data_IF_523074311416
#
_entry.id   IF_523074311416
#
_cell.length_a   1.000
_cell.length_b   1.000
_cell.length_c   1.000
_cell.angle_alpha   90.00
_cell.angle_beta   90.00
_cell.angle_gamma   90.00
#
_symmetry.space_group_name_H-M   'P 1'
#
loop_
_entity.id
_entity.type
_entity.pdbx_description
1 polymer ?
#
# COMPACT_ATOMS: atom_id res chain seq x y z
N UNK A 1 13.83 -17.57 10.53
CA UNK A 1 12.86 -16.77 11.49
C UNK A 1 12.31 -15.78 10.34
N UNK A 2 10.71 -15.65 9.88
CA UNK A 2 10.30 -14.55 9.33
C UNK A 2 9.53 -13.51 10.37
N UNK A 3 9.37 -12.38 10.13
CA UNK A 3 8.65 -11.19 11.25
C UNK A 3 8.37 -10.58 10.01
N UNK A 4 6.89 -9.85 10.19
CA UNK A 4 6.34 -8.56 9.29
C UNK A 4 5.33 -8.67 9.25
N UNK A 5 4.93 -7.98 8.73
CA UNK A 5 3.51 -7.11 8.03
C UNK A 5 3.03 -6.29 6.73
N UNK A 6 1.58 -6.92 6.46
CA UNK A 6 1.13 -6.48 5.27
C UNK A 6 -0.33 -5.35 5.58
N UNK A 7 -0.24 -4.49 5.36
CA UNK A 7 -1.43 -3.43 5.29
C UNK A 7 -1.58 -2.91 4.22
N UNK A 8 -2.82 -2.77 3.75
CA UNK A 8 -3.59 -2.00 2.37
C UNK A 8 -2.72 -0.91 3.00
N UNK A 9 -2.89 0.07 1.34
CA UNK A 9 -1.92 1.47 1.39
C UNK A 9 -0.54 1.68 2.75
N UNK A 10 0.26 0.74 2.94
CA UNK A 10 1.38 0.55 3.68
C UNK A 10 2.50 -0.37 3.24
N UNK A 11 3.60 0.16 3.03
CA UNK A 11 4.82 -0.47 2.75
C UNK A 11 4.84 -1.42 3.58
N UNK A 12 5.06 -3.10 3.19
CA UNK A 12 5.15 -4.41 4.38
C UNK A 12 7.19 -3.89 4.49
N UNK A 13 7.30 -4.71 5.18
CA UNK A 13 8.45 -5.05 5.64
C UNK A 13 8.71 -6.38 6.03
N UNK A 14 9.70 -6.80 5.81
CA UNK A 14 9.83 -8.82 6.40
C UNK A 14 11.36 -8.32 7.16
N UNK A 15 11.31 -9.36 8.14
CA UNK A 15 13.03 -9.37 9.04
C UNK A 15 13.17 -10.95 8.62
N UNK A 16 14.09 -11.15 8.03
CA UNK A 16 14.57 -12.73 7.80
C UNK A 16 15.92 -13.03 8.47
N UNK A 17 15.70 -13.72 9.75
CA UNK A 17 17.02 -14.58 10.04
C UNK A 17 17.23 -15.73 9.49
N UNK A 18 18.43 -15.93 8.76
CA UNK A 18 18.51 -17.30 8.22
C UNK A 18 19.93 -17.45 9.22
N UNK A 19 20.26 -18.72 8.50
CA UNK A 19 22.15 -18.98 8.33
C UNK A 19 22.34 -19.80 6.92
N UNK A 20 23.49 -19.57 6.85
CA UNK A 20 24.27 -20.28 5.22
C UNK A 20 25.47 -21.02 6.10
N UNK A 21 25.53 -22.45 5.55
CA UNK A 21 26.80 -23.10 5.62
C UNK A 21 28.36 -22.49 5.02
N UNK A 22 28.17 -21.28 4.54
CA UNK A 22 29.16 -20.58 3.64
C UNK A 22 28.92 -19.19 4.00
N UNK A 23 29.77 -18.18 3.83
CA UNK A 23 29.81 -16.90 3.80
C UNK A 23 28.99 -16.39 2.45
N UNK A 24 27.73 -15.47 2.38
CA UNK A 24 27.66 -15.16 1.55
C UNK A 24 28.00 -13.81 0.76
N UNK A 25 28.17 -13.73 -0.67
CA UNK A 25 28.68 -12.36 -0.67
C UNK A 25 27.38 -11.54 -0.63
N UNK A 26 28.15 -10.42 0.13
CA UNK A 26 27.19 -9.22 0.73
C UNK A 26 26.95 -7.83 -0.71
N UNK A 27 28.14 -8.18 -1.07
CA UNK A 27 28.41 -7.36 -2.61
C UNK A 27 27.44 -7.59 -3.57
N UNK A 28 26.64 -6.66 -4.14
CA UNK A 28 25.44 -6.29 -5.20
C UNK A 28 24.24 -7.27 -4.39
N UNK A 29 24.23 -7.59 -3.05
CA UNK A 29 23.10 -8.10 -2.65
C UNK A 29 21.73 -7.07 -2.48
N UNK A 30 22.14 -5.73 -2.26
CA UNK A 30 20.88 -4.64 -2.51
C UNK A 30 20.25 -4.31 -3.68
N UNK A 31 19.04 -4.19 -3.43
CA UNK A 31 17.92 -4.56 -4.56
C UNK A 31 17.95 -5.73 -5.41
N UNK A 32 18.58 -6.93 -4.74
CA UNK A 32 18.25 -8.18 -5.63
C UNK A 32 16.59 -8.52 -5.04
N UNK A 33 15.99 -9.54 -5.96
CA UNK A 33 14.94 -10.56 -5.53
C UNK A 33 15.39 -11.35 -4.48
N UNK A 34 14.61 -11.20 -3.24
CA UNK A 34 14.52 -12.63 -2.19
C UNK A 34 13.14 -12.95 -1.69
N UNK A 35 13.14 -14.03 -2.39
CA UNK A 35 11.63 -14.96 -2.13
C UNK A 35 11.53 -15.54 -0.73
N UNK A 36 11.04 -15.23 0.24
CA UNK A 36 10.41 -16.24 1.12
C UNK A 36 9.65 -16.94 1.24
N UNK A 37 9.25 -18.35 1.41
CA UNK A 37 8.26 -19.31 0.60
C UNK A 37 7.77 -19.82 2.64
N UNK A 38 6.69 -19.22 2.75
CA UNK A 38 6.07 -20.02 3.80
C UNK A 38 5.54 -20.83 3.69
N UNK A 39 5.70 -22.46 4.14
CA UNK A 39 5.33 -23.65 4.48
C UNK A 39 4.03 -23.77 5.02
N UNK A 40 2.62 -24.15 5.04
CA UNK A 40 1.67 -24.60 5.29
C UNK A 40 1.43 -26.27 5.11
N UNK A 41 0.76 -27.03 5.77
CA UNK A 41 0.62 -28.24 5.42
C UNK A 41 -0.08 -28.93 4.60
N UNK A 42 -0.58 -27.80 3.90
CA UNK A 42 -1.75 -27.71 2.65
C UNK A 42 -1.24 -26.59 1.66
N UNK A 43 -0.50 -25.94 1.44
CA UNK A 43 -0.15 -23.99 0.62
C UNK A 43 1.07 -23.75 1.09
N UNK A 44 1.22 -23.29 -0.09
CA UNK A 44 2.79 -22.40 -0.02
C UNK A 44 2.72 -21.09 0.04
N UNK A 45 2.76 -20.37 0.38
CA UNK A 45 2.76 -18.80 -0.11
C UNK A 45 4.28 -18.24 0.24
N UNK A 46 4.40 -17.72 -1.22
CA UNK A 46 5.91 -16.89 -1.48
C UNK A 46 5.59 -15.39 -0.81
N UNK A 47 6.52 -14.77 -0.44
CA UNK A 47 6.96 -13.34 0.36
C UNK A 47 8.37 -13.27 -0.70
N UNK A 48 7.97 -12.24 -1.47
CA UNK A 48 8.71 -11.55 -2.24
C UNK A 48 9.50 -10.13 -1.85
N UNK A 49 10.02 -9.70 -1.95
CA UNK A 49 11.21 -8.32 -1.78
C UNK A 49 12.32 -8.02 -2.38
N UNK A 50 12.33 -6.86 -2.35
CA UNK A 50 13.69 -6.21 -2.82
C UNK A 50 14.48 -6.22 -1.41
N UNK A 51 15.98 -6.66 -1.26
CA UNK A 51 17.29 -7.29 -0.21
C UNK A 51 16.97 -5.18 -0.25
N UNK A 52 16.38 -4.87 0.91
CA UNK A 52 16.67 -3.59 1.53
C UNK A 52 18.05 -3.21 2.42
N UNK A 53 18.14 -4.13 3.33
CA UNK A 53 19.09 -4.25 4.03
C UNK A 53 20.02 -5.67 4.56
N UNK A 54 21.04 -6.39 4.65
CA UNK A 54 21.57 -7.54 4.79
C UNK A 54 22.55 -7.05 6.06
N UNK A 55 22.93 -7.89 7.00
CA UNK A 55 23.62 -7.94 8.06
C UNK A 55 24.19 -9.05 8.32
N UNK A 56 25.14 -9.46 8.47
CA UNK A 56 26.11 -10.87 8.78
C UNK A 56 25.74 -10.69 10.22
N UNK A 57 25.26 -11.57 11.06
CA UNK A 57 25.90 -11.54 12.53
C UNK A 57 26.32 -12.14 13.07
N UNK A 58 27.17 -12.16 14.24
CA UNK A 58 27.89 -13.36 14.99
C UNK A 58 27.34 -14.64 14.64
N UNK A 59 28.20 -15.72 14.02
CA UNK A 59 27.61 -17.42 13.80
C UNK A 59 28.23 -18.27 14.90
N UNK A 60 28.16 -19.28 14.71
CA UNK A 60 28.75 -20.04 15.53
C UNK A 60 30.14 -21.11 14.29
N UNK A 61 30.57 -22.17 15.09
CA UNK A 61 31.47 -22.76 14.16
C UNK A 61 30.68 -23.65 12.74
N UNK A 62 29.25 -23.78 13.05
CA UNK A 62 28.69 -24.45 12.23
C UNK A 62 27.75 -23.37 10.82
N UNK A 63 27.61 -22.35 11.17
CA UNK A 63 27.01 -21.88 10.16
C UNK A 63 27.04 -20.17 10.80
N UNK A 64 27.02 -19.33 9.22
CA UNK A 64 26.67 -17.82 9.30
C UNK A 64 25.62 -17.49 9.84
N UNK A 65 25.31 -16.40 9.94
CA UNK A 65 24.37 -15.79 10.32
C UNK A 65 23.57 -14.46 9.53
N UNK A 66 22.72 -14.39 9.18
CA UNK A 66 22.51 -13.20 8.79
C UNK A 66 21.01 -12.80 8.42
N UNK A 67 20.62 -11.63 8.76
CA UNK A 67 19.44 -10.57 9.02
C UNK A 67 19.60 -10.00 7.57
N UNK A 68 18.10 -10.16 6.95
CA UNK A 68 17.89 -9.50 6.05
C UNK A 68 16.62 -8.84 6.01
N UNK A 69 16.68 -7.37 6.26
CA UNK A 69 15.38 -5.94 5.28
C UNK A 69 15.13 -6.69 3.95
N UNK A 70 13.86 -6.94 3.57
CA UNK A 70 13.07 -6.63 2.98
C UNK A 70 11.88 -5.69 2.76
N UNK A 71 12.11 -5.04 1.51
CA UNK A 71 11.29 -4.31 1.19
C UNK A 71 10.71 -4.19 -0.24
N UNK A 72 9.34 -3.72 -0.39
CA UNK A 72 9.16 -3.81 -1.85
C UNK A 72 9.48 -2.63 -2.43
N UNK A 73 9.69 -2.70 -3.92
CA UNK A 73 10.70 -1.94 -5.00
C UNK A 73 10.02 -0.30 -4.69
N UNK A 74 8.63 0.14 -4.30
CA UNK A 74 7.85 1.09 -3.98
C UNK A 74 8.23 1.65 -2.88
N UNK A 75 8.96 1.06 -1.88
CA UNK A 75 9.77 1.43 -1.10
C UNK A 75 11.02 2.59 -0.91
N UNK A 76 11.73 1.96 -2.25
CA UNK A 76 12.87 2.74 -2.83
C UNK A 76 12.32 4.77 -3.12
N UNK A 77 10.68 4.82 -3.46
CA UNK A 77 10.57 6.06 -3.63
C UNK A 77 10.53 6.69 -2.15
N UNK A 78 10.88 6.34 -1.15
CA UNK A 78 11.29 6.94 -0.38
C UNK A 78 12.36 7.67 0.19
N UNK A 79 13.36 6.89 -0.94
CA UNK A 79 14.45 7.72 -0.95
C UNK A 79 14.82 8.55 -2.09
N UNK A 80 13.91 9.02 -2.83
CA UNK A 80 13.98 10.40 -3.76
C UNK A 80 12.94 11.01 -3.50
N UNK A 81 13.37 12.39 -3.68
CA UNK A 81 12.41 13.49 -3.45
C UNK A 81 12.84 14.53 -5.26
N UNK A 82 12.22 14.95 -5.55
CA UNK A 82 11.73 15.71 -6.37
C UNK A 82 10.77 16.97 -6.40
N UNK A 83 11.01 17.75 -7.42
CA UNK A 83 10.21 19.25 -8.23
C UNK A 83 9.73 18.92 -9.17
N UNK A 84 8.49 18.42 -9.60
CA UNK A 84 8.31 17.97 -10.70
C UNK A 84 7.00 18.80 -11.31
N UNK A 85 6.31 19.23 -12.44
CA UNK A 85 4.87 19.43 -13.19
C UNK A 85 4.36 19.03 -13.83
N UNK A 86 3.31 18.26 -13.65
CA UNK A 86 2.70 17.89 -14.83
C UNK A 86 1.10 18.45 -15.35
N UNK A 87 0.65 18.38 -16.47
CA UNK A 87 -0.57 18.98 -16.93
C UNK A 87 -0.71 18.17 -17.66
N UNK A 88 -2.41 18.27 -17.63
CA UNK A 88 -3.83 17.64 -18.18
C UNK A 88 -3.53 15.89 -18.06
N UNK A 89 -2.66 15.81 -17.19
CA UNK A 89 -2.68 13.93 -16.54
C UNK A 89 -3.27 13.96 -15.94
N UNK A 90 -4.08 12.84 -15.67
CA UNK A 90 -4.85 11.72 -14.80
C UNK A 90 -3.81 11.25 -13.58
N UNK A 91 -4.45 10.80 -12.62
CA UNK A 91 -3.61 10.63 -11.58
C UNK A 91 -3.03 8.77 -11.52
N UNK A 92 -3.89 8.34 -12.56
CA UNK A 92 -2.79 6.95 -12.63
C UNK A 92 -1.53 7.74 -13.68
N UNK A 93 -1.99 8.12 -14.89
CA UNK A 93 -0.59 8.57 -15.40
C UNK A 93 0.35 9.27 -14.71
N UNK A 94 -0.07 10.18 -13.99
CA UNK A 94 1.02 10.71 -12.95
C UNK A 94 2.07 9.44 -12.35
N UNK A 95 1.31 8.94 -11.68
CA UNK A 95 1.89 7.91 -10.39
C UNK A 95 2.72 7.08 -11.75
N UNK A 96 2.17 6.15 -12.75
CA UNK A 96 2.78 4.97 -13.39
C UNK A 96 4.12 6.00 -14.02
N UNK A 97 3.95 7.17 -14.99
CA UNK A 97 5.08 7.92 -14.99
C UNK A 97 6.59 8.23 -13.82
N UNK A 98 5.95 8.64 -12.99
CA UNK A 98 7.04 8.13 -11.85
C UNK A 98 7.77 7.11 -11.21
N UNK A 99 6.70 5.96 -11.29
CA UNK A 99 7.36 4.61 -11.41
C UNK A 99 8.01 3.99 -12.46
N UNK A 100 8.14 4.15 -13.68
CA UNK A 100 9.17 4.19 -14.78
C UNK A 100 10.03 4.92 -14.81
N UNK A 101 10.34 6.04 -14.24
CA UNK A 101 11.24 6.97 -14.10
C UNK A 101 12.04 6.24 -12.90
N UNK A 102 11.64 5.33 -11.99
CA UNK A 102 12.58 4.38 -11.46
C UNK A 102 13.18 3.20 -11.63
N UNK A 103 12.79 2.67 -13.13
CA UNK A 103 12.32 1.85 -13.81
C UNK A 103 11.60 0.71 -13.36
N UNK A 104 10.97 0.43 -12.31
CA UNK A 104 9.73 0.04 -11.91
C UNK A 104 8.47 -0.50 -13.11
N UNK A 105 8.18 -1.50 -13.27
CA UNK A 105 7.18 -1.63 -14.36
C UNK A 105 6.23 -2.88 -13.81
N UNK A 106 6.48 -3.47 -12.33
CA UNK A 106 6.01 -4.53 -11.60
C UNK A 106 4.50 -4.23 -10.92
N UNK A 107 3.71 -3.71 -12.11
CA UNK A 107 2.31 -2.96 -11.34
C UNK A 107 1.41 -3.37 -11.97
N UNK A 108 -0.09 -3.06 -11.82
CA UNK A 108 -1.40 -3.27 -11.89
C UNK A 108 -2.18 -2.49 -11.90
N UNK A 109 -2.86 -1.88 -12.52
CA UNK A 109 -3.99 -1.06 -12.73
C UNK A 109 -5.79 -1.86 -12.46
N UNK A 110 -5.97 -1.82 -11.70
CA UNK A 110 -7.50 -2.24 -11.34
C UNK A 110 -8.49 -1.32 -11.29
N UNK A 111 -8.70 -0.60 -11.99
CA UNK A 111 -9.29 0.77 -11.86
C UNK A 111 -10.87 0.64 -12.54
N UNK A 112 -11.70 0.77 -11.83
CA UNK A 112 -12.81 1.07 -12.70
C UNK A 112 -13.81 2.16 -12.23
N UNK A 113 -13.31 3.45 -11.93
CA UNK A 113 -13.39 4.11 -11.99
C UNK A 113 -12.93 5.57 -13.21
N UNK A 114 -13.40 6.60 -13.27
CA UNK A 114 -12.88 7.70 -14.33
C UNK A 114 -12.45 8.72 -14.05
N UNK A 115 -11.00 8.98 -13.86
CA UNK A 115 -10.44 10.08 -13.42
C UNK A 115 -10.16 11.03 -14.33
N UNK A 116 -10.70 12.12 -13.69
CA UNK A 116 -10.57 13.15 -14.77
C UNK A 116 -8.92 14.14 -14.90
N UNK A 117 -8.60 14.76 -15.90
CA UNK A 117 -7.39 15.06 -15.88
C UNK A 117 -6.79 15.92 -14.70
N UNK A 118 -6.08 16.49 -13.83
CA UNK A 118 -5.64 17.45 -13.71
C UNK A 118 -4.75 18.21 -14.40
N UNK A 119 -5.38 19.62 -14.56
CA UNK A 119 -4.90 20.49 -15.15
C UNK A 119 -3.24 20.97 -14.88
N UNK A 120 -2.81 21.30 -13.20
CA UNK A 120 -1.48 21.60 -12.84
C UNK A 120 -1.98 20.51 -11.58
N UNK A 121 -0.66 19.81 -12.12
CA UNK A 121 -0.35 19.00 -10.77
C UNK A 121 1.48 18.96 -9.69
N UNK A 122 2.10 19.15 -8.84
CA UNK A 122 2.91 19.36 -8.66
C UNK A 122 3.23 18.74 -7.19
N UNK A 123 4.75 18.15 -7.62
CA UNK A 123 5.30 17.40 -6.88
C UNK A 123 6.12 18.64 -6.17
N UNK A 124 6.54 19.20 -4.84
CA UNK A 124 7.31 19.89 -4.46
C UNK A 124 8.00 19.48 -3.02
N UNK A 125 9.31 19.62 -2.98
CA UNK A 125 9.64 18.96 -1.68
C UNK A 125 9.50 18.22 -1.09
N UNK A 126 8.91 17.27 -1.54
CA UNK A 126 8.24 15.54 -1.33
C UNK A 126 9.19 14.20 -1.17
N UNK A 127 8.85 13.59 -0.94
CA UNK A 127 9.37 12.41 -1.57
C UNK A 127 8.20 11.85 -2.42
N UNK A 128 9.19 11.10 -3.74
CA UNK A 128 7.97 10.39 -4.58
C UNK A 128 7.09 9.22 -3.90
N UNK A 129 7.17 9.01 -2.56
CA UNK A 129 6.38 8.28 -2.32
C UNK A 129 4.96 8.99 -1.52
N UNK A 130 5.49 9.88 -0.86
CA UNK A 130 4.31 11.09 -0.50
C UNK A 130 3.68 11.36 -1.35
N UNK A 131 4.23 11.87 -2.76
CA UNK A 131 3.35 12.14 -3.72
C UNK A 131 2.69 11.11 -4.42
N UNK A 132 3.23 9.98 -4.69
CA UNK A 132 2.34 9.44 -5.16
C UNK A 132 0.95 9.00 -4.64
N UNK A 133 1.63 8.90 -2.75
CA UNK A 133 0.35 8.43 -1.75
C UNK A 133 -0.68 9.17 -1.60
N UNK A 134 -0.16 10.35 -1.87
CA UNK A 134 -1.33 11.68 -1.47
C UNK A 134 -2.23 11.70 -2.88
N UNK A 135 -1.92 11.63 -4.28
CA UNK A 135 -2.60 11.47 -5.49
C UNK A 135 -3.75 10.19 -5.53
N UNK A 136 -2.88 9.08 -4.59
CA UNK A 136 -3.61 8.04 -4.89
C UNK A 136 -5.03 8.18 -3.79
N UNK A 137 -4.79 8.79 -2.64
CA UNK A 137 -5.23 9.27 -1.46
C UNK A 137 -6.54 10.46 -1.85
N UNK A 138 -6.29 11.02 -2.85
CA UNK A 138 -7.18 12.10 -3.43
C UNK A 138 -8.31 11.37 -4.38
N UNK A 139 -7.93 10.59 -5.11
CA UNK A 139 -8.89 10.01 -5.70
C UNK A 139 -9.24 8.45 -5.64
N UNK A 140 -9.14 8.33 -3.86
CA UNK A 140 -9.58 7.39 -3.36
C UNK A 140 -9.25 5.82 -4.33
N UNK A 141 -8.08 5.47 -4.69
CA UNK A 141 -7.39 4.52 -5.11
C UNK A 141 -6.37 4.13 -3.36
N UNK A 142 -6.96 3.01 -3.87
CA UNK A 142 -5.62 1.96 -2.82
C UNK A 142 -4.88 0.92 -3.56
N UNK A 143 -3.87 0.57 -2.81
CA UNK A 143 -2.73 -0.24 -3.00
C UNK A 143 -2.16 -1.49 -1.77
N UNK A 144 -1.89 -2.53 -2.66
CA UNK A 144 -1.29 -3.63 -2.18
C UNK A 144 -0.87 -4.27 -2.89
N UNK A 145 0.26 -5.36 -2.14
CA UNK A 145 1.00 -6.30 -3.10
C UNK A 145 0.15 -7.60 -3.43
N UNK A 146 0.68 -8.13 -4.26
CA UNK A 146 0.41 -9.70 -5.04
C UNK A 146 2.06 -10.04 -4.61
N UNK A 147 2.36 -11.35 -4.62
CA UNK A 147 3.62 -12.14 -4.58
C UNK A 147 4.12 -13.59 -5.02
N UNK A 148 4.80 -13.79 -5.79
CA UNK A 148 5.22 -14.84 -6.03
C UNK A 148 7.02 -15.41 -6.62
N UNK A 149 7.23 -16.23 -6.67
CA UNK A 149 8.50 -16.32 -6.99
C UNK A 149 9.42 -15.58 -7.40
N UNK A 150 10.43 -14.61 -6.68
CA UNK A 150 11.28 -13.48 -7.38
C UNK A 150 10.42 -12.57 -8.31
N UNK A 151 9.29 -12.24 -7.84
CA UNK A 151 8.66 -11.41 -8.11
C UNK A 151 7.32 -10.40 -7.22
N UNK A 152 7.01 -9.33 -6.83
CA UNK A 152 6.13 -9.02 -6.23
C UNK A 152 5.59 -7.62 -7.58
N UNK A 153 3.93 -7.45 -7.21
CA UNK A 153 3.40 -6.85 -8.14
C UNK A 153 2.56 -5.47 -6.94
N UNK A 154 2.68 -4.53 -7.97
CA UNK A 154 2.03 -3.30 -6.93
C UNK A 154 0.34 -3.34 -7.66
N UNK A 155 -0.51 -3.70 -6.64
CA UNK A 155 -2.05 -3.46 -7.41
C UNK A 155 -2.42 -2.23 -7.10
N UNK A 156 -2.71 -1.00 -7.58
CA UNK A 156 -3.60 0.12 -7.54
C UNK A 156 -5.26 -0.28 -7.69
N UNK A 157 -5.98 -0.05 -6.60
CA UNK A 157 -7.71 -0.72 -7.05
C UNK A 157 -8.31 0.53 -6.64
N UNK A 158 -9.83 0.59 -6.98
CA UNK A 158 -10.53 1.25 -6.50
C UNK A 158 -12.09 1.14 -6.19
N UNK A 159 -11.67 -0.79 -5.67
CA UNK A 159 -12.69 -1.21 -5.68
C UNK A 159 -12.67 -2.67 -5.23
N UNK A 160 -13.22 -2.98 -4.47
CA UNK A 160 -13.02 -4.49 -3.65
C UNK A 160 -12.86 -5.27 -4.25
N UNK A 161 -13.54 -5.52 -5.70
CA UNK A 161 -13.35 -6.78 -6.28
C UNK A 161 -12.16 -6.97 -6.88
N UNK A 162 -10.88 -5.96 -6.63
CA UNK A 162 -9.64 -6.27 -7.08
C UNK A 162 -9.04 -7.66 -6.12
N UNK A 163 -9.75 -7.68 -4.93
CA UNK A 163 -9.02 -8.71 -4.39
C UNK A 163 -9.04 -10.31 -4.79
N UNK A 164 -8.03 -10.89 -4.63
CA UNK A 164 -8.27 -12.23 -4.95
C UNK A 164 -9.10 -12.89 -3.90
N UNK A 165 -9.71 -13.97 -4.07
CA UNK A 165 -10.57 -14.88 -3.39
C UNK A 165 -9.58 -15.63 -2.22
N UNK A 166 -9.76 -15.97 -1.22
CA UNK A 166 -9.43 -16.51 0.00
C UNK A 166 -9.19 -17.66 -0.55
N UNK A 167 -7.84 -18.39 -0.63
CA UNK A 167 -7.88 -19.81 -0.77
C UNK A 167 -8.55 -20.50 -0.26
N UNK A 168 -9.24 -21.42 -0.58
CA UNK A 168 -10.10 -22.55 0.26
C UNK A 168 -11.47 -22.33 0.69
N UNK A 169 -12.09 -21.21 0.18
CA UNK A 169 -13.40 -20.38 -0.48
C UNK A 169 -13.82 -19.54 0.47
N UNK A 170 -15.04 -18.78 0.27
CA UNK A 170 -15.20 -17.43 1.26
C UNK A 170 -15.69 -17.90 2.87
N UNK A 171 -15.71 -18.87 3.19
CA UNK A 171 -16.02 -19.32 4.46
C UNK A 171 -15.03 -19.67 5.43
N UNK A 172 -14.75 -19.38 6.41
CA UNK A 172 -13.45 -19.42 7.65
C UNK A 172 -14.36 -19.63 8.36
N UNK A 173 -13.98 -20.85 9.31
CA UNK A 173 -14.42 -21.65 10.59
C UNK A 173 -14.01 -20.39 11.54
N UNK A 174 -14.69 -20.78 12.29
CA UNK A 174 -14.40 -19.73 13.75
C UNK A 174 -14.57 -21.13 14.66
N UNK A 175 -13.15 -20.91 15.01
CA UNK A 175 -12.57 -21.94 15.64
C UNK A 175 -13.05 -22.01 17.95
N UNK A 176 -12.87 -20.45 18.00
CA UNK A 176 -13.31 -20.01 19.40
C UNK A 176 -12.22 -20.09 20.27
N UNK A 177 -12.04 -19.89 21.61
CA UNK A 177 -10.97 -20.02 22.68
C UNK A 177 -11.66 -21.42 23.32
N UNK A 178 -10.36 -22.18 23.49
CA UNK A 178 -10.38 -23.65 24.20
C UNK A 178 -10.88 -25.09 22.80
N UNK A 179 -10.22 -24.74 21.61
CA UNK A 179 -10.51 -25.95 20.91
C UNK A 179 -8.92 -26.06 21.05
N UNK A 180 -8.50 -27.58 21.32
CA UNK A 180 -6.77 -27.74 21.28
C UNK A 180 -6.33 -28.12 20.33
N UNK A 181 -7.07 -27.93 19.19
CA UNK A 181 -6.63 -28.47 17.77
C UNK A 181 -5.77 -27.35 17.36
N UNK A 182 -4.04 -27.83 17.36
CA UNK A 182 -3.71 -26.56 16.89
C UNK A 182 -3.36 -26.92 14.99
N UNK A 183 -4.06 -27.66 14.46
CA UNK A 183 -3.54 -27.88 12.76
C UNK A 183 -5.14 -27.04 12.19
N UNK A 184 -5.88 -26.72 13.04
CA UNK A 184 -6.86 -26.00 12.05
C UNK A 184 -6.90 -24.57 11.84
N UNK A 185 -6.96 -24.13 10.68
CA UNK A 185 -6.88 -22.74 9.82
C UNK A 185 -8.38 -22.35 10.26
N UNK A 186 -8.34 -21.00 10.79
CA UNK A 186 -9.75 -20.42 11.60
C UNK A 186 -9.74 -19.11 12.16
N UNK A 187 -10.46 -18.31 12.42
CA UNK A 187 -10.28 -17.27 13.04
C UNK A 187 -10.27 -17.99 14.66
N UNK A 188 -9.68 -17.57 15.35
CA UNK A 188 -9.54 -17.55 16.53
C UNK A 188 -10.27 -16.73 18.04
N UNK A 189 -10.36 -15.75 17.12
CA UNK A 189 -10.83 -14.28 17.94
C UNK A 189 -11.22 -13.30 17.50
N UNK A 190 -12.67 -13.22 17.21
CA UNK A 190 -12.98 -11.62 16.64
C UNK A 190 -13.46 -10.00 17.73
N UNK A 191 -12.98 -9.07 17.36
CA UNK A 191 -13.03 -7.86 18.44
C UNK A 191 -13.90 -6.41 17.58
N UNK A 192 -14.66 -6.43 17.75
CA UNK A 192 -15.66 -5.79 17.57
C UNK A 192 -15.15 -4.06 18.76
N UNK A 193 -14.96 -3.27 18.08
CA UNK A 193 -14.49 -1.98 18.52
C UNK A 193 -15.97 -0.49 18.10
N UNK A 194 -16.07 0.59 18.85
CA UNK A 194 -17.41 1.62 18.38
C UNK A 194 -15.95 2.68 18.66
N UNK A 195 -15.76 3.48 18.14
CA UNK A 195 -15.28 4.68 18.41
C UNK A 195 -15.83 6.49 17.84
N UNK A 196 -15.67 6.73 18.44
CA UNK A 196 -15.95 8.44 18.30
C UNK A 196 -15.40 9.30 17.21
N UNK A 197 -16.07 9.39 15.45
CA UNK A 197 -15.82 9.93 14.55
C UNK A 197 -16.38 11.04 14.68
N UNK A 198 -15.49 12.17 13.35
CA UNK A 198 -16.15 13.19 12.98
C UNK A 198 -18.17 12.41 12.39
N UNK A 199 -18.86 13.24 12.24
CA UNK A 199 -19.80 13.47 12.04
C UNK A 199 -20.19 13.81 10.81
N UNK A 200 -19.75 15.02 10.69
CA UNK A 200 -19.85 15.44 9.04
C UNK A 200 -18.52 15.81 8.58
N UNK A 201 -18.51 15.71 7.24
CA UNK A 201 -17.48 16.64 6.62
C UNK A 201 -17.97 17.45 5.13
N UNK A 202 -17.31 18.63 5.35
CA UNK A 202 -17.99 19.21 4.67
C UNK A 202 -16.84 19.92 4.11
N UNK A 203 -16.79 20.67 2.54
CA UNK A 203 -15.96 21.33 2.06
C UNK A 203 -16.38 22.54 0.71
N UNK A 204 -15.82 23.43 0.46
CA UNK A 204 -16.57 24.65 -0.57
C UNK A 204 -14.85 24.94 -1.21
N UNK A 205 -15.36 25.08 -2.58
CA UNK A 205 -14.27 26.29 -3.50
C UNK A 205 -15.03 27.07 -3.96
N UNK A 206 -13.90 28.13 -4.89
CA UNK A 206 -14.30 29.10 -5.50
C UNK A 206 -14.02 28.80 -6.99
N UNK A 207 -14.74 29.12 -7.95
CA UNK A 207 -14.25 28.80 -9.06
C UNK A 207 -15.29 30.49 -9.74
N UNK A 208 -13.87 30.73 -10.73
CA UNK A 208 -13.67 32.54 -10.76
C UNK A 208 -14.68 32.58 -11.69
N UNK A 209 -14.45 31.74 -12.74
CA UNK A 209 -15.27 31.73 -14.25
C UNK A 209 -17.10 31.83 -13.52
N UNK A 210 -17.52 31.06 -12.55
CA UNK A 210 -18.67 30.71 -12.41
C UNK A 210 -18.99 31.40 -10.79
N UNK A 211 -18.86 32.64 -10.45
CA UNK A 211 -18.54 33.30 -9.17
C UNK A 211 -19.69 33.04 -8.17
N UNK A 212 -21.29 33.02 -8.88
CA UNK A 212 -22.38 32.79 -8.46
C UNK A 212 -22.92 31.24 -7.95
N UNK A 213 -21.57 30.64 -8.17
CA UNK A 213 -22.04 29.18 -8.37
C UNK A 213 -21.27 28.40 -6.76
N UNK A 214 -22.53 27.85 -6.06
CA UNK A 214 -22.23 27.47 -4.62
C UNK A 214 -21.17 26.06 -4.90
N UNK A 215 -20.20 25.83 -4.25
CA UNK A 215 -19.78 24.41 -4.47
C UNK A 215 -19.26 23.87 -3.30
N UNK A 216 -20.37 24.26 -2.46
CA UNK A 216 -20.32 24.06 -1.00
C UNK A 216 -20.59 22.28 -1.56
N UNK A 217 -20.26 21.54 -0.70
CA UNK A 217 -20.70 19.69 -0.57
C UNK A 217 -20.52 19.60 1.12
N UNK A 218 -21.59 18.46 1.18
CA UNK A 218 -21.21 17.80 2.62
C UNK A 218 -21.09 16.31 2.49
N UNK A 219 -21.35 15.50 3.35
CA UNK A 219 -20.86 14.25 3.19
C UNK A 219 -21.03 13.99 5.00
N UNK A 220 -22.33 13.16 5.36
CA UNK A 220 -22.36 12.28 6.92
C UNK A 220 -22.19 11.25 6.85
N UNK A 221 -21.44 11.24 8.18
CA UNK A 221 -21.18 9.87 8.59
C UNK A 221 -22.04 9.25 9.62
N UNK A 222 -22.47 7.94 9.24
CA UNK A 222 -23.73 7.19 9.93
C UNK A 222 -23.67 7.66 11.79
N UNK A 223 -22.90 8.27 12.57
CA UNK A 223 -22.43 8.47 13.86
C UNK A 223 -21.64 9.40 13.83
N UNK A 224 -21.68 10.57 14.46
CA UNK A 224 -20.24 11.42 15.21
C UNK A 224 -21.39 12.67 15.31
N UNK A 225 -20.20 14.07 16.28
CA UNK A 225 -21.29 14.77 16.88
C UNK A 225 -20.45 16.15 16.54
N UNK A 226 -18.87 15.87 15.80
CA UNK A 226 -18.39 16.66 15.37
C UNK A 226 -18.03 17.07 13.98
N UNK A 227 -18.25 17.94 13.11
CA UNK A 227 -17.70 17.93 11.71
C UNK A 227 -16.31 18.71 11.60
N UNK A 228 -16.03 18.68 10.01
CA UNK A 228 -14.61 18.34 9.51
C UNK A 228 -15.01 19.65 8.73
N UNK A 229 -14.22 21.06 8.43
CA UNK A 229 -14.64 21.26 6.96
C UNK A 229 -13.07 21.91 6.38
N UNK A 230 -13.15 21.84 5.17
CA UNK A 230 -12.14 22.16 4.55
C UNK A 230 -11.91 23.45 3.21
N UNK A 231 -11.29 24.08 3.04
CA UNK A 231 -11.56 24.79 1.95
C UNK A 231 -9.49 25.54 1.54
N UNK A 232 -9.57 25.21 0.55
CA UNK A 232 -10.13 24.70 -0.89
C UNK A 232 -10.33 23.13 -0.68
N UNK A 233 -11.60 22.67 -1.51
CA UNK A 233 -11.52 21.73 -1.36
C UNK A 233 -10.68 20.72 -2.84
N UNK A 234 -10.53 21.25 -3.53
CA UNK A 234 -9.88 21.00 -5.11
C UNK A 234 -10.56 20.96 -6.07
N UNK A 235 -11.88 21.62 -6.08
CA UNK A 235 -12.75 21.26 -7.05
C UNK A 235 -13.28 22.42 -7.42
N UNK A 236 -13.98 22.19 -9.19
CA UNK A 236 -14.09 23.27 -10.02
C UNK A 236 -15.71 23.11 -10.16
N UNK A 237 -16.49 21.64 -9.86
CA UNK A 237 -17.84 21.28 -10.21
C UNK A 237 -18.17 20.75 -9.08
N UNK A 238 -19.60 21.22 -8.47
CA UNK A 238 -19.96 20.81 -7.06
C UNK A 238 -20.18 19.10 -7.36
N UNK A 239 -20.30 18.51 -8.23
CA UNK A 239 -20.27 17.20 -8.69
C UNK A 239 -19.00 16.45 -8.45
N UNK A 240 -17.90 17.25 -8.30
CA UNK A 240 -16.68 16.64 -7.89
C UNK A 240 -16.48 16.28 -6.29
N UNK A 241 -17.17 17.22 -5.74
CA UNK A 241 -17.18 17.54 -4.25
C UNK A 241 -18.33 16.20 -3.70
N UNK A 242 -19.23 16.23 -4.45
CA UNK A 242 -20.42 15.26 -3.46
C UNK A 242 -19.99 13.45 -3.80
#
# INVERSE_FOLDING_TARGET
>A
RLAGEERLNALPGWELLGYSASPLALDGAIATHLTATLHNDADQRPLDGLVAEIRQLPGDASAERYQVLLRPWLWWLTLASNNRVFQNLATSDIVTQVFDQHGFSDYQLQLSGSYQPREYCVQYGESDLAFVSRLLEEDGIFWFFTHAAGKHTLVLADSNDAFPPIPNGPQVAYLGQGIGVRELQGVRSAQYSLQAVSGTYSATDYEFTTPSTSLYSQAEAVSGAAGVYQHPGGYTAKAQGD
#
